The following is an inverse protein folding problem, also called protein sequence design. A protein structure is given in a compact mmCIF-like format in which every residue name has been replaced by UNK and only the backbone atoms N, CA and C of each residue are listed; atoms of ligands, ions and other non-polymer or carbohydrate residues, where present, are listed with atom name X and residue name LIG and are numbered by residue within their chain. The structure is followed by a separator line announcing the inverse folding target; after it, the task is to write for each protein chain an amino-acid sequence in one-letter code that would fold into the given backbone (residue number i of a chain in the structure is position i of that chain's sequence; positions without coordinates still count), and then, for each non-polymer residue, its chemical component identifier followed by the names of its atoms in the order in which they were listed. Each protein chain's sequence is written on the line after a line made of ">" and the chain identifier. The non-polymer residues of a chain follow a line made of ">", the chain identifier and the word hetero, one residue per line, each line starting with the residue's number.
data_IF_326375341343
#
_entry.id   IF_326375341343
#
_cell.length_a   1.000
_cell.length_b   1.000
_cell.length_c   1.000
_cell.angle_alpha   90.00
_cell.angle_beta   90.00
_cell.angle_gamma   90.00
#
_symmetry.space_group_name_H-M   'P 1'
#
loop_
_entity.id
_entity.type
_entity.pdbx_description
1 polymer ?
#
# COMPACT_ATOMS: atom_id res chain seq x y z
N UNK A 1 -8.40 4.97 6.43
CA UNK A 1 -7.27 4.91 6.74
C UNK A 1 -6.77 3.76 7.32
N UNK A 2 -5.58 2.96 7.31
CA UNK A 2 -5.38 2.35 8.01
C UNK A 2 -4.04 3.54 8.86
N UNK A 3 -3.90 2.92 9.85
CA UNK A 3 -2.85 3.49 10.79
C UNK A 3 -1.58 3.20 10.58
N UNK A 4 -0.36 3.82 10.90
CA UNK A 4 0.59 3.94 10.87
C UNK A 4 1.33 4.31 12.45
N UNK A 5 2.28 3.43 12.81
CA UNK A 5 3.12 3.29 13.75
C UNK A 5 4.34 3.70 13.62
N UNK A 6 5.20 5.18 14.52
CA UNK A 6 6.30 5.46 14.46
C UNK A 6 7.67 4.38 15.53
N UNK A 7 8.68 4.30 15.49
CA UNK A 7 9.57 3.75 16.39
C UNK A 7 9.27 4.22 17.86
N UNK A 8 8.63 5.26 18.63
CA UNK A 8 8.06 5.41 19.79
C UNK A 8 6.78 5.09 20.51
N UNK A 9 6.10 4.69 19.08
CA UNK A 9 5.09 3.18 18.98
C UNK A 9 3.64 4.84 19.84
N UNK A 10 3.80 5.99 18.76
CA UNK A 10 3.10 6.80 18.63
C UNK A 10 1.83 6.33 17.32
N UNK A 11 0.76 5.94 17.26
CA UNK A 11 -0.15 6.17 16.63
C UNK A 11 -0.97 6.67 15.45
N UNK A 12 -0.35 6.94 14.19
CA UNK A 12 -0.89 8.05 13.51
C UNK A 12 -2.54 7.52 12.29
N UNK A 13 -3.17 8.13 12.27
CA UNK A 13 -4.37 7.60 11.71
C UNK A 13 -5.50 8.65 11.30
N UNK A 14 -5.46 8.76 9.87
CA UNK A 14 -6.98 9.73 9.25
C UNK A 14 -8.26 9.14 9.56
N UNK A 15 -9.18 10.41 9.37
CA UNK A 15 -10.10 10.31 9.74
C UNK A 15 -11.32 10.72 8.39
N UNK A 16 -12.15 10.29 8.16
CA UNK A 16 -13.25 10.82 7.71
C UNK A 16 -13.98 12.12 8.08
N UNK A 17 -14.01 12.38 9.35
CA UNK A 17 -13.90 14.07 9.72
C UNK A 17 -13.40 14.67 9.39
N UNK A 18 -12.07 14.51 9.03
CA UNK A 18 -10.92 15.59 8.25
C UNK A 18 -9.77 15.61 9.11
N UNK A 19 -9.95 15.07 9.94
CA UNK A 19 -8.37 15.13 11.16
C UNK A 19 -7.66 14.04 10.97
N UNK A 20 -6.36 14.56 10.92
CA UNK A 20 -5.04 13.49 11.44
C UNK A 20 -4.90 13.46 12.69
N UNK A 21 -5.16 12.28 13.47
CA UNK A 21 -5.03 11.96 15.06
C UNK A 21 -3.38 11.73 15.01
N UNK A 22 -3.25 11.74 16.31
CA UNK A 22 -1.86 11.52 16.49
C UNK A 22 -2.14 10.82 18.40
N UNK A 23 -1.66 9.37 18.54
CA UNK A 23 -2.05 8.67 19.49
C UNK A 23 -1.43 8.22 20.80
N UNK A 24 -0.92 8.74 21.61
CA UNK A 24 0.26 7.66 22.54
C UNK A 24 -0.27 6.28 22.68
N UNK A 25 0.76 5.22 22.98
CA UNK A 25 0.74 4.06 23.27
C UNK A 25 -0.32 3.65 24.90
N UNK A 26 -0.64 4.73 25.26
CA UNK A 26 -1.81 4.70 26.12
C UNK A 26 -3.19 5.05 26.15
N UNK A 27 -3.04 5.20 24.75
CA UNK A 27 -4.69 5.20 24.31
C UNK A 27 -5.11 7.01 24.35
N UNK A 28 -3.70 7.26 25.06
CA UNK A 28 -4.40 9.02 24.82
C UNK A 28 -4.71 9.92 23.70
N UNK A 29 -4.82 11.11 23.55
CA UNK A 29 -4.88 12.07 22.17
C UNK A 29 -3.29 12.98 22.70
N UNK A 30 -2.12 12.73 21.47
CA UNK A 30 -1.29 13.39 21.47
C UNK A 30 -1.26 14.93 21.06
N UNK A 31 -2.17 14.52 19.68
CA UNK A 31 -2.36 15.80 18.68
C UNK A 31 -3.23 15.51 17.92
N UNK A 32 -4.02 16.39 17.38
CA UNK A 32 -5.06 16.31 16.15
C UNK A 32 -4.47 17.57 15.04
N UNK A 33 -4.82 17.21 13.87
CA UNK A 33 -4.20 18.03 12.82
C UNK A 33 -5.99 18.11 11.91
N UNK A 34 -6.06 19.35 11.61
CA UNK A 34 -7.61 19.30 10.48
C UNK A 34 -7.20 19.39 9.17
N UNK A 35 -7.60 18.93 8.19
CA UNK A 35 -7.46 19.16 7.00
C UNK A 35 -8.64 19.46 6.55
N UNK A 36 -8.52 20.31 4.85
CA UNK A 36 -10.16 20.87 4.69
C UNK A 36 -10.90 19.95 3.78
N UNK A 37 -10.63 18.59 4.38
CA UNK A 37 -11.23 17.80 3.76
C UNK A 37 -11.10 16.14 4.26
N UNK A 38 -12.10 14.76 4.47
CA UNK A 38 -11.61 13.87 4.56
C UNK A 38 -10.21 13.41 4.71
N UNK A 39 -9.87 12.33 5.55
CA UNK A 39 -8.33 11.63 5.20
C UNK A 39 -8.50 10.53 4.92
N UNK A 40 -8.67 9.79 3.94
CA UNK A 40 -9.18 8.50 3.65
C UNK A 40 -7.81 7.47 3.44
N UNK A 41 -6.62 8.78 3.17
CA UNK A 41 -5.36 7.90 2.89
C UNK A 41 -4.66 7.51 4.04
N UNK A 42 -3.65 6.36 4.23
CA UNK A 42 -3.15 5.83 4.88
C UNK A 42 -2.08 6.68 5.50
N UNK A 43 -1.49 7.59 6.49
CA UNK A 43 -0.55 8.11 6.74
C UNK A 43 1.03 7.61 6.35
N UNK A 44 1.71 8.11 5.65
CA UNK A 44 3.30 7.55 6.00
C UNK A 44 4.21 8.44 6.88
N UNK A 45 5.36 7.53 7.41
CA UNK A 45 5.81 8.13 8.24
C UNK A 45 7.38 9.02 8.23
N UNK A 46 7.79 9.35 7.49
CA UNK A 46 9.55 9.83 7.32
C UNK A 46 10.79 9.42 8.89
N UNK A 47 11.58 9.11 8.51
CA UNK A 47 12.79 8.86 9.46
C UNK A 47 12.52 10.19 10.38
N UNK A 48 12.72 11.04 10.33
CA UNK A 48 12.25 12.14 10.94
C UNK A 48 11.39 12.81 11.57
N UNK A 49 10.30 11.73 11.56
CA UNK A 49 8.74 11.55 12.26
C UNK A 49 7.64 12.48 11.52
N UNK A 50 8.64 12.93 10.33
CA UNK A 50 7.28 13.89 9.65
C UNK A 50 6.45 13.03 9.10
N UNK A 51 4.72 13.25 9.39
CA UNK A 51 3.68 12.39 8.78
C UNK A 51 3.19 13.02 7.25
N UNK A 52 3.01 12.16 6.62
CA UNK A 52 2.25 12.66 5.07
C UNK A 52 0.98 12.08 5.25
N UNK A 53 -0.41 12.73 4.84
CA UNK A 53 -1.75 11.71 4.46
C UNK A 53 -2.17 13.04 3.38
N UNK A 54 -2.41 12.07 2.64
CA UNK A 54 -3.45 12.59 1.96
C UNK A 54 -5.52 12.89 1.68
N UNK A 55 -5.27 13.91 0.82
CA UNK A 55 -6.78 14.35 1.60
C UNK A 55 -8.12 14.37 0.56
N UNK A 56 -9.12 14.37 0.49
CA UNK A 56 -10.51 14.50 -0.44
C UNK A 56 -10.29 15.66 -1.02
N UNK A 57 -9.35 16.98 -0.14
CA UNK A 57 -9.17 18.07 -0.85
C UNK A 57 -8.53 18.50 -1.92
N UNK A 58 -8.18 17.11 -2.07
CA UNK A 58 -6.77 17.03 -3.40
C UNK A 58 -5.48 17.28 -2.88
N UNK A 59 -5.23 17.59 -1.45
CA UNK A 59 -3.88 17.81 -1.03
C UNK A 59 -3.66 16.84 -0.40
N UNK A 60 -1.88 17.20 -0.87
CA UNK A 60 -0.89 15.95 0.04
C UNK A 60 -0.40 17.31 1.53
N UNK A 61 -0.55 16.27 2.67
CA UNK A 61 -0.09 17.70 3.63
C UNK A 61 1.08 16.66 4.32
N UNK A 62 1.98 17.43 4.60
CA UNK A 62 3.21 17.01 5.67
C UNK A 62 2.92 17.67 6.97
N UNK A 63 3.11 16.76 8.03
CA UNK A 63 2.76 17.56 9.48
C UNK A 63 3.47 17.19 10.18
N UNK A 64 4.27 17.83 10.88
CA UNK A 64 6.03 17.93 12.01
C UNK A 64 5.23 16.88 12.99
N UNK A 65 6.18 16.71 13.71
CA UNK A 65 5.70 15.10 14.89
C UNK A 65 5.13 16.44 16.15
N UNK A 66 5.37 17.17 16.53
CA UNK A 66 4.30 18.35 17.12
C UNK A 66 2.52 18.77 16.71
N UNK A 67 2.43 18.21 15.58
CA UNK A 67 1.34 18.38 15.12
C UNK A 67 0.95 19.24 14.09
N UNK A 68 2.00 20.55 14.10
CA UNK A 68 2.05 21.26 13.15
C UNK A 68 1.96 21.38 11.87
N UNK A 69 1.70 22.01 10.70
CA UNK A 69 1.91 21.96 9.31
C UNK A 69 2.82 22.35 8.74
N UNK A 70 3.86 21.32 8.02
CA UNK A 70 5.00 21.74 7.82
C UNK A 70 4.87 22.40 6.38
N UNK A 71 4.19 21.82 5.28
CA UNK A 71 3.96 22.08 4.01
C UNK A 71 2.35 21.59 3.70
N UNK A 72 1.72 21.84 2.47
CA UNK A 72 0.82 21.55 1.75
C UNK A 72 0.85 21.42 0.64
N UNK A 73 1.00 20.28 -0.26
CA UNK A 73 0.96 20.53 -1.72
C UNK A 73 -0.77 19.73 -2.45
N UNK A 74 -0.94 20.74 -3.30
CA UNK A 74 -2.42 20.62 -4.16
C UNK A 74 -2.19 20.25 -5.22
N UNK A 75 -2.81 18.94 -5.81
CA UNK A 75 -2.98 18.31 -6.83
C UNK A 75 -4.40 18.69 -7.73
N UNK A 76 -4.70 18.30 -8.65
CA UNK A 76 -5.70 18.86 -9.34
C UNK A 76 -7.25 17.91 -9.01
N UNK A 77 -6.98 16.82 -8.01
CA UNK A 77 -8.13 15.78 -7.44
C UNK A 77 -7.81 15.49 -6.67
N UNK A 78 -8.80 14.68 -6.04
CA UNK A 78 -8.77 14.29 -4.38
C UNK A 78 -7.76 13.04 -4.45
N UNK A 79 -6.85 13.33 -3.39
CA UNK A 79 -5.81 11.88 -3.13
C UNK A 79 -6.50 10.81 -2.01
N UNK A 80 -6.49 10.05 -2.65
CA UNK A 80 -6.86 8.83 -1.93
C UNK A 80 -5.99 8.09 -1.97
N UNK A 81 -5.07 7.63 -2.80
CA UNK A 81 -3.57 7.03 -2.58
C UNK A 81 -2.88 7.13 -1.14
N UNK A 82 -2.22 6.38 -0.58
CA UNK A 82 -1.27 6.50 0.34
C UNK A 82 -0.03 6.93 -0.02
N UNK A 83 0.74 7.35 0.53
CA UNK A 83 1.89 8.15 0.28
C UNK A 83 2.84 6.77 0.80
N UNK A 84 4.39 7.04 -0.34
CA UNK A 84 5.03 6.44 0.07
C UNK A 84 6.43 7.23 -0.13
N UNK A 85 7.50 6.63 0.78
CA UNK A 85 8.87 7.73 0.84
C UNK A 85 9.71 6.97 0.36
N UNK A 86 10.60 7.29 -0.14
CA UNK A 86 12.02 6.72 -0.30
C UNK A 86 13.44 6.67 -0.06
N UNK A 87 13.85 6.41 -0.07
CA UNK A 87 15.48 6.92 0.55
C UNK A 87 15.91 8.54 0.95
N UNK A 88 15.40 9.16 -0.06
CA UNK A 88 15.87 10.44 0.04
C UNK A 88 14.80 11.30 0.35
N UNK A 89 13.69 10.65 0.46
CA UNK A 89 12.35 11.75 1.52
C UNK A 89 11.73 11.93 0.65
N UNK A 90 11.97 11.89 -0.38
CA UNK A 90 10.92 11.83 -2.14
C UNK A 90 9.48 11.17 -1.26
N UNK A 91 8.61 11.77 -1.55
CA UNK A 91 7.23 11.45 -1.02
C UNK A 91 6.54 11.32 -2.62
N UNK A 92 5.61 10.28 -2.69
CA UNK A 92 4.79 9.13 -3.85
C UNK A 92 3.73 9.25 -4.17
N UNK A 93 2.42 10.02 -4.51
CA UNK A 93 1.67 9.94 -3.99
C UNK A 93 0.51 9.85 -5.39
N UNK A 94 -0.49 8.84 -5.54
CA UNK A 94 -1.44 9.31 -6.80
C UNK A 94 -2.76 10.15 -6.73
N UNK A 95 -3.33 10.66 -7.24
CA UNK A 95 -4.58 11.58 -7.51
C UNK A 95 -5.84 10.79 -8.36
N UNK A 96 -6.58 11.54 -8.06
CA UNK A 96 -7.95 11.59 -8.72
C UNK A 96 -7.98 12.24 -10.01
N UNK A 97 -6.66 12.87 -10.56
CA UNK A 97 -6.66 13.64 -11.20
C UNK A 97 -5.88 12.86 -12.45
N UNK A 98 -5.04 11.59 -12.01
CA UNK A 98 -4.80 10.97 -13.14
C UNK A 98 -3.09 10.77 -13.07
N UNK A 99 -2.51 11.74 -12.60
CA UNK A 99 -1.08 11.75 -11.99
C UNK A 99 -0.55 11.41 -10.60
N UNK A 100 0.82 10.63 -10.47
CA UNK A 100 1.59 10.26 -9.96
C UNK A 100 2.06 11.53 -9.52
N UNK A 101 2.32 11.76 -8.84
CA UNK A 101 3.17 12.96 -8.12
C UNK A 101 4.71 12.42 -7.45
N UNK A 102 5.92 13.01 -7.45
CA UNK A 102 7.15 12.88 -7.00
C UNK A 102 6.84 14.28 -6.26
N UNK A 103 7.61 14.45 -4.76
CA UNK A 103 7.52 15.51 -4.18
C UNK A 103 8.97 15.64 -3.19
N UNK A 104 9.55 16.68 -3.32
CA UNK A 104 10.91 17.05 -2.36
C UNK A 104 10.23 17.09 -1.02
N UNK A 105 11.33 16.47 -0.21
CA UNK A 105 11.18 16.74 1.16
C UNK A 105 10.70 17.85 2.06
N UNK A 106 11.01 19.34 0.78
CA UNK A 106 10.61 20.92 0.70
C UNK A 106 9.19 21.05 0.48
N UNK A 107 7.86 19.98 0.25
CA UNK A 107 7.01 20.14 -0.60
C UNK A 107 7.22 20.74 -1.73
N UNK A 108 8.37 20.91 -3.05
CA UNK A 108 8.32 21.24 -3.82
C UNK A 108 8.07 19.96 -5.02
N UNK A 109 7.12 20.03 -5.90
CA UNK A 109 7.12 19.25 -6.86
C UNK A 109 8.34 18.99 -7.35
N UNK A 110 9.04 17.24 -7.62
CA UNK A 110 9.83 16.94 -8.62
C UNK A 110 9.58 16.33 -9.67
N UNK A 111 8.29 16.13 -9.86
CA UNK A 111 8.19 15.43 -11.44
C UNK A 111 6.65 15.01 -11.04
N UNK A 112 6.04 14.49 -12.10
CA UNK A 112 4.40 13.81 -12.29
C UNK A 112 4.73 13.36 -13.47
N UNK A 113 3.84 11.89 -13.60
CA UNK A 113 3.65 11.27 -14.52
C UNK A 113 2.19 10.95 -14.60
N UNK A 114 1.83 11.17 -15.62
CA UNK A 114 -0.13 11.21 -16.43
C UNK A 114 0.10 9.61 -16.54
N UNK A 115 -0.90 9.14 -16.12
CA UNK A 115 -1.50 7.99 -15.84
C UNK A 115 -2.77 7.47 -16.73
N UNK A 116 -3.46 8.38 -17.54
CA UNK A 116 -4.25 8.96 -17.89
C UNK A 116 -5.75 8.47 -17.29
N UNK A 117 -5.50 8.42 -16.31
CA UNK A 117 -6.53 7.70 -15.61
C UNK A 117 -6.48 7.79 -13.92
N UNK A 118 -7.49 7.61 -13.28
CA UNK A 118 -7.47 8.22 -11.11
C UNK A 118 -6.36 6.97 -10.82
N UNK A 119 -5.80 7.41 -9.52
CA UNK A 119 -4.76 6.34 -8.98
C UNK A 119 -4.81 6.55 -7.75
N UNK A 120 -6.19 5.07 -7.24
CA UNK A 120 -6.14 5.08 -5.84
C UNK A 120 -5.18 3.86 -5.06
N UNK A 121 -4.58 3.30 -5.85
CA UNK A 121 -3.49 2.33 -5.45
C UNK A 121 -2.12 3.44 -4.70
N UNK A 122 -2.12 2.91 -3.57
CA UNK A 122 -0.97 3.59 -3.26
C UNK A 122 0.57 2.79 -3.65
N UNK A 123 1.56 3.90 -4.30
CA UNK A 123 3.07 3.14 -4.97
C UNK A 123 3.60 2.26 -3.96
N UNK A 124 4.27 1.17 -4.97
CA UNK A 124 5.46 0.58 -4.35
C UNK A 124 6.59 0.87 -5.09
N UNK A 125 7.71 0.55 -4.18
CA UNK A 125 8.86 0.95 -4.67
C UNK A 125 9.87 -0.57 -4.23
N UNK A 126 10.31 -1.12 -5.49
CA UNK A 126 11.33 -1.73 -5.86
C UNK A 126 12.75 -1.52 -5.14
N UNK A 127 13.65 -2.69 -5.34
CA UNK A 127 14.99 -2.74 -4.64
C UNK A 127 15.97 -1.69 -5.44
N UNK A 128 15.76 -1.46 -7.29
CA UNK A 128 16.11 -0.83 -7.76
C UNK A 128 16.08 1.03 -7.67
N UNK A 129 14.81 1.32 -6.92
CA UNK A 129 14.28 2.29 -6.64
C UNK A 129 13.18 2.69 -8.16
N UNK A 130 12.89 1.72 -8.47
CA UNK A 130 12.02 1.57 -9.54
C UNK A 130 10.27 1.76 -8.49
N UNK A 131 9.38 2.88 -9.12
CA UNK A 131 7.71 3.00 -8.59
C UNK A 131 7.00 2.21 -9.58
N UNK A 132 6.55 1.64 -8.49
CA UNK A 132 5.53 0.61 -9.05
C UNK A 132 3.60 1.20 -8.86
N UNK A 133 3.09 1.65 -9.26
CA UNK A 133 1.56 1.82 -9.38
C UNK A 133 0.51 2.01 -10.24
N UNK A 134 -0.01 1.34 -10.09
CA UNK A 134 -1.40 1.11 -10.82
C UNK A 134 -2.73 2.36 -11.17
N UNK A 135 -2.92 2.60 -12.10
CA UNK A 135 -4.56 3.38 -12.46
C UNK A 135 -5.52 2.46 -12.32
N UNK A 136 -6.77 3.34 -12.24
CA UNK A 136 -7.70 2.57 -12.07
C UNK A 136 -8.66 2.13 -13.31
N UNK A 137 -8.00 2.50 -15.05
CA UNK A 137 -8.05 1.52 -16.10
C UNK A 137 -7.56 0.28 -16.02
N UNK A 138 -6.67 -0.15 -15.30
CA UNK A 138 -6.27 -1.25 -14.73
C UNK A 138 -4.81 -1.60 -15.46
N UNK A 139 -4.38 -0.55 -15.30
CA UNK A 139 -2.42 -0.35 -15.89
C UNK A 139 -2.09 0.01 -15.02
N UNK A 140 -1.01 -1.21 -14.59
CA UNK A 140 0.22 -1.07 -14.11
C UNK A 140 1.18 -0.47 -14.50
N UNK A 141 2.08 0.46 -14.44
CA UNK A 141 2.89 0.90 -14.66
C UNK A 141 4.48 0.97 -13.70
N UNK A 142 5.35 1.06 -14.35
CA UNK A 142 6.75 0.96 -13.48
C UNK A 142 7.22 2.29 -14.19
N UNK A 143 8.11 2.90 -13.21
CA UNK A 143 8.24 4.54 -13.37
C UNK A 143 9.57 4.65 -12.72
N UNK A 144 10.44 5.43 -13.75
CA UNK A 144 11.76 5.70 -13.34
C UNK A 144 11.90 6.51 -11.90
N UNK A 145 12.62 6.71 -11.33
CA UNK A 145 12.50 7.67 -9.93
C UNK A 145 13.05 9.01 -10.00
N UNK A 146 13.92 8.88 -11.05
CA UNK A 146 14.76 10.00 -11.63
C UNK A 146 13.81 11.02 -11.78
N UNK A 147 13.26 11.01 -13.21
CA UNK A 147 12.45 11.77 -13.72
C UNK A 147 11.02 11.45 -14.22
N UNK A 148 10.18 10.66 -13.53
CA UNK A 148 9.17 10.32 -13.48
C UNK A 148 8.84 9.70 -14.75
N UNK A 149 9.70 8.95 -15.91
CA UNK A 149 9.41 8.91 -17.52
C UNK A 149 8.72 7.24 -16.66
N UNK A 150 8.20 6.81 -17.72
CA UNK A 150 7.66 5.14 -17.70
C UNK A 150 8.64 4.35 -18.36
N UNK A 151 9.32 3.58 -17.59
CA UNK A 151 10.16 2.08 -17.77
C UNK A 151 9.12 1.18 -18.55
N UNK A 152 7.81 0.68 -18.31
CA UNK A 152 6.98 -0.05 -18.99
C UNK A 152 6.01 -0.18 -18.31
N UNK A 153 4.61 -0.55 -19.02
CA UNK A 153 3.31 -0.84 -18.47
C UNK A 153 2.86 -1.98 -18.77
N UNK A 154 1.92 -2.27 -17.70
CA UNK A 154 1.19 -3.76 -18.35
C UNK A 154 -0.17 -3.25 -18.06
N UNK A 155 -1.13 -3.63 -18.54
CA UNK A 155 -2.48 -3.57 -19.06
C UNK A 155 -3.63 -4.99 -18.46
N UNK A 156 -3.80 -5.04 -17.16
CA UNK A 156 -4.54 -6.14 -16.59
C UNK A 156 -6.17 -6.14 -17.64
N UNK A 157 -6.94 -6.95 -17.25
CA UNK A 157 -8.32 -7.16 -17.45
C UNK A 157 -9.68 -6.59 -17.33
N UNK A 158 -9.23 -5.69 -15.90
CA UNK A 158 -10.47 -4.75 -15.48
C UNK A 158 -9.74 -3.98 -14.45
N UNK A 159 -10.34 -3.25 -13.81
CA UNK A 159 -10.19 -2.03 -12.99
C UNK A 159 -9.00 -2.56 -11.77
N UNK A 160 -8.40 -1.66 -10.98
CA UNK A 160 -7.58 -2.07 -10.18
C UNK A 160 -7.61 -0.73 -9.09
N UNK A 161 -7.82 -1.00 -8.00
CA UNK A 161 -7.78 -0.59 -6.27
C UNK A 161 -6.70 -0.95 -6.02
N UNK A 162 -6.11 -2.71 -6.12
CA UNK A 162 -5.17 -3.29 -5.07
C UNK A 162 -3.92 -2.18 -5.40
N UNK A 163 -2.99 -2.24 -4.26
CA UNK A 163 -1.54 -1.10 -4.44
C UNK A 163 -1.01 -2.92 -4.35
N UNK A 164 0.04 -2.22 -5.49
CA UNK A 164 1.26 -3.74 -5.50
C UNK A 164 1.71 -3.96 -4.45
N UNK A 165 2.45 -5.12 -4.30
CA UNK A 165 3.18 -5.54 -3.05
C UNK A 165 4.39 -6.44 -4.10
N UNK A 166 5.76 -6.48 -3.73
CA UNK A 166 7.01 -6.88 -4.57
C UNK A 166 7.25 -7.77 -3.44
N UNK A 167 7.62 -9.15 -4.02
CA UNK A 167 8.33 -10.26 -3.89
C UNK A 167 10.07 -9.92 -3.04
N UNK A 168 10.62 -11.59 -2.74
CA UNK A 168 11.76 -11.35 -2.74
C UNK A 168 12.55 -11.78 -3.79
N UNK A 169 12.00 -12.14 -5.36
CA UNK A 169 12.84 -12.33 -6.37
C UNK A 169 12.61 -10.91 -7.36
N UNK A 170 11.80 -9.51 -6.75
CA UNK A 170 11.23 -8.55 -7.29
C UNK A 170 9.64 -9.05 -8.35
N UNK A 171 9.13 -9.84 -8.02
CA UNK A 171 7.90 -10.10 -8.86
C UNK A 171 6.75 -9.26 -8.43
N UNK A 172 5.76 -8.40 -8.68
CA UNK A 172 5.15 -7.37 -8.89
C UNK A 172 3.91 -8.24 -8.66
N UNK A 173 2.98 -8.56 -7.55
CA UNK A 173 1.78 -8.70 -7.48
C UNK A 173 0.55 -8.07 -6.68
N UNK A 174 -0.53 -8.12 -7.54
CA UNK A 174 -1.65 -7.07 -7.71
C UNK A 174 -2.45 -7.56 -7.68
N UNK A 175 -4.12 -7.66 -7.49
CA UNK A 175 -5.37 -7.54 -7.26
C UNK A 175 -5.65 -6.68 -8.53
N UNK A 176 -6.97 -7.13 -9.41
CA UNK A 176 -7.88 -7.00 -10.46
C UNK A 176 -9.20 -7.23 -9.84
N UNK A 177 -9.89 -6.42 -10.41
CA UNK A 177 -11.82 -6.20 -10.50
C UNK A 177 -11.95 -8.07 -11.40
N UNK A 178 -10.98 -8.21 -11.92
CA UNK A 178 -11.65 -9.72 -13.30
C UNK A 178 -11.35 -10.73 -12.41
N UNK A 179 -11.51 -10.94 -10.95
CA UNK A 179 -11.34 -11.58 -10.29
C UNK A 179 -9.75 -12.49 -9.95
N UNK A 180 -8.81 -11.74 -10.61
CA UNK A 180 -7.35 -12.87 -10.73
C UNK A 180 -6.46 -11.68 -9.76
N UNK A 181 -5.31 -12.49 -9.08
CA UNK A 181 -4.08 -12.17 -8.65
C UNK A 181 -3.40 -11.58 -9.88
N UNK A 182 -2.32 -10.79 -9.90
CA UNK A 182 -1.36 -11.17 -11.46
C UNK A 182 -0.06 -11.22 -10.69
N UNK A 183 0.91 -11.65 -10.77
CA UNK A 183 2.67 -12.17 -10.49
C UNK A 183 3.17 -11.59 -11.99
N UNK A 184 3.24 -10.06 -12.47
CA UNK A 184 4.55 -9.43 -12.88
C UNK A 184 5.97 -9.70 -12.74
N UNK A 185 6.35 -10.22 -13.33
CA UNK A 185 8.13 -10.25 -13.03
C UNK A 185 8.64 -8.78 -13.69
N UNK A 186 9.40 -8.16 -12.93
CA UNK A 186 10.05 -6.83 -13.06
C UNK A 186 10.74 -6.37 -14.54
N UNK A 187 10.48 -7.34 -15.49
CA UNK A 187 10.89 -7.55 -16.62
C UNK A 187 9.70 -6.85 -17.41
N UNK A 188 8.24 -6.27 -17.14
CA UNK A 188 7.28 -6.79 -17.79
C UNK A 188 6.56 -8.21 -18.54
N UNK A 189 7.20 -8.74 -17.74
CA UNK A 189 6.42 -10.65 -18.50
C UNK A 189 5.25 -11.18 -17.17
N UNK A 190 4.05 -11.44 -17.50
CA UNK A 190 3.44 -12.27 -16.91
C UNK A 190 4.14 -13.41 -16.56
N UNK A 191 4.05 -13.87 -15.13
CA UNK A 191 4.94 -14.95 -14.71
C UNK A 191 3.80 -16.03 -14.50
N UNK A 192 2.53 -15.95 -13.93
CA UNK A 192 1.23 -16.57 -13.72
C UNK A 192 -0.39 -15.51 -13.08
N UNK A 193 -1.17 -15.54 -13.37
CA UNK A 193 -2.46 -15.55 -12.64
C UNK A 193 -2.84 -16.82 -11.67
N UNK A 194 -3.60 -15.95 -10.57
CA UNK A 194 -4.59 -16.90 -9.93
C UNK A 194 -6.10 -16.28 -10.17
N UNK A 195 -6.73 -17.36 -10.45
CA UNK A 195 -8.56 -16.82 -10.44
C UNK A 195 -9.36 -16.77 -9.06
N UNK A 196 -9.54 -16.12 -8.77
CA UNK A 196 -10.68 -16.36 -7.42
C UNK A 196 -12.73 -16.29 -8.07
N UNK A 197 -13.16 -15.94 -7.70
CA UNK A 197 -14.57 -16.05 -7.56
C UNK A 197 -15.12 -14.47 -7.27
N UNK A 198 -14.35 -13.94 -7.01
CA UNK A 198 -14.79 -12.40 -6.70
C UNK A 198 -13.93 -11.48 -7.07
N UNK A 199 -13.69 -10.13 -7.05
CA UNK A 199 -12.44 -8.77 -7.01
C UNK A 199 -11.32 -9.10 -6.32
N UNK A 200 -10.39 -8.67 -6.37
CA UNK A 200 -9.47 -8.27 -5.52
C UNK A 200 -8.83 -7.35 -5.08
N UNK A 201 -9.71 -6.47 -4.46
CA UNK A 201 -8.96 -5.06 -4.06
C UNK A 201 -7.72 -5.19 -3.43
N UNK A 202 -7.57 -5.98 -2.61
CA UNK A 202 -6.66 -6.04 -1.39
C UNK A 202 -5.56 -5.85 -2.09
N UNK A 203 -4.58 -5.27 -1.18
CA UNK A 203 -2.89 -5.18 -1.87
C UNK A 203 -2.91 -6.60 -1.02
N UNK A 204 -1.98 -7.36 -1.63
CA UNK A 204 -1.34 -8.91 -1.22
C UNK A 204 -0.49 -8.63 -0.04
N UNK A 205 -0.05 -9.64 0.80
CA UNK A 205 0.54 -9.67 1.60
C UNK A 205 1.87 -10.78 1.52
N UNK A 206 3.15 -10.73 1.52
CA UNK A 206 4.13 -11.39 1.43
C UNK A 206 4.49 -12.06 2.48
N UNK A 207 4.80 -13.46 2.88
CA UNK A 207 5.65 -13.82 4.16
C UNK A 207 6.46 -14.61 3.56
N UNK A 208 7.49 -14.97 4.44
CA UNK A 208 8.30 -16.32 4.14
C UNK A 208 7.41 -17.43 4.21
N UNK A 209 8.04 -18.65 3.89
CA UNK A 209 7.94 -20.10 4.30
C UNK A 209 8.56 -20.26 5.13
N UNK A 210 8.19 -21.53 5.72
CA UNK A 210 8.37 -21.95 6.56
C UNK A 210 10.40 -22.30 7.14
N UNK A 211 10.91 -22.18 5.44
CA UNK A 211 12.38 -22.30 5.45
C UNK A 211 12.57 -21.29 5.65
N UNK A 212 11.90 -20.12 5.38
CA UNK A 212 12.76 -18.50 5.30
C UNK A 212 13.05 -18.77 3.68
N UNK A 213 13.00 -19.11 2.59
CA UNK A 213 13.65 -19.21 1.69
C UNK A 213 12.46 -18.95 0.28
N UNK A 214 11.21 -18.77 0.37
CA UNK A 214 10.03 -18.92 -0.42
C UNK A 214 9.15 -18.14 0.31
N UNK A 215 8.26 -17.29 -0.63
CA UNK A 215 7.64 -15.95 -0.15
C UNK A 215 6.31 -16.96 -0.52
N UNK A 216 5.26 -16.22 0.49
CA UNK A 216 4.10 -16.76 0.11
C UNK A 216 3.25 -15.78 0.27
N UNK A 217 1.94 -15.38 -0.97
CA UNK A 217 1.16 -14.47 -0.95
C UNK A 217 -0.35 -14.83 -0.42
N UNK A 218 -0.31 -13.97 0.38
CA UNK A 218 -1.88 -13.83 1.05
C UNK A 218 -2.69 -12.87 0.47
N UNK A 219 -4.01 -13.36 0.23
CA UNK A 219 -4.43 -11.93 -0.58
C UNK A 219 -5.97 -12.51 -0.17
N UNK A 220 -7.06 -11.45 -0.16
CA UNK A 220 -8.54 -11.35 0.26
C UNK A 220 -9.44 -10.91 -0.50
N UNK A 221 -10.56 -11.55 -1.04
CA UNK A 221 -11.35 -11.52 -2.11
C UNK A 221 -12.61 -10.94 -2.00
N UNK A 222 -13.46 -10.83 -2.46
CA UNK A 222 -14.92 -10.13 -2.08
C UNK A 222 -15.64 -11.54 -2.34
N UNK A 223 -15.28 -12.78 -3.02
CA UNK A 223 -15.67 -13.95 -2.53
C UNK A 223 -16.31 -14.68 -1.09
N UNK A 224 -15.26 -13.94 -0.46
CA UNK A 224 -14.91 -14.41 1.44
C UNK A 224 -14.23 -14.55 1.42
N UNK A 225 -13.00 -15.26 0.91
CA UNK A 225 -12.42 -16.02 1.42
C UNK A 225 -10.99 -15.16 0.91
N UNK A 226 -9.75 -15.83 2.35
CA UNK A 226 -8.28 -15.56 2.52
C UNK A 226 -7.73 -16.61 1.71
N UNK A 227 -6.89 -16.41 0.70
CA UNK A 227 -6.30 -17.33 0.25
C UNK A 227 -4.41 -16.80 0.32
N UNK A 228 -3.87 -18.29 0.37
CA UNK A 228 -2.51 -18.71 0.60
C UNK A 228 -2.30 -19.36 -0.98
N UNK A 229 -0.78 -18.38 -1.55
CA UNK A 229 -0.50 -18.70 -3.03
C UNK A 229 1.11 -18.99 -2.58
N UNK A 230 1.33 -20.06 -3.27
CA UNK A 230 3.16 -20.00 -3.85
C UNK A 230 3.67 -19.72 -4.60
N UNK A 231 5.03 -19.31 -4.47
CA UNK A 231 5.30 -18.30 -5.94
C UNK A 231 5.37 -19.16 -7.41
N UNK A 232 4.76 -19.95 -7.42
CA UNK A 232 4.41 -20.92 -8.66
C UNK A 232 3.22 -20.15 -9.13
N UNK A 233 2.17 -19.74 -8.02
CA UNK A 233 0.27 -19.35 -8.59
C UNK A 233 0.24 -20.70 -8.15
N UNK A 234 0.27 -21.40 -7.72
CA UNK A 234 -0.47 -23.00 -6.84
C UNK A 234 -0.95 -22.83 -5.76
N UNK A 235 -2.08 -22.55 -5.55
CA UNK A 235 -3.13 -22.53 -4.27
C UNK A 235 -2.63 -23.25 -2.88
N UNK A 236 -2.30 -23.00 -2.08
CA UNK A 236 -1.92 -24.00 -0.53
C UNK A 236 -2.97 -23.81 -0.06
N UNK A 237 -3.53 -22.96 0.70
CA UNK A 237 -5.01 -22.92 1.34
C UNK A 237 -5.80 -21.92 0.78
N UNK A 238 -7.24 -21.94 1.27
CA UNK A 238 -7.69 -21.19 1.37
C UNK A 238 -8.79 -21.07 2.87
N UNK A 239 -8.89 -19.35 3.70
CA UNK A 239 -9.80 -19.74 4.93
C UNK A 239 -11.05 -18.76 4.29
N UNK A 240 -12.25 -19.42 4.77
CA UNK A 240 -13.67 -18.68 4.16
C UNK A 240 -13.69 -17.66 5.64
N UNK A 241 -13.86 -16.40 5.81
CA UNK A 241 -13.66 -15.22 6.07
C UNK A 241 -15.09 -14.26 6.45
N UNK A 242 -16.33 -15.07 5.82
CA UNK A 242 -17.93 -14.57 6.14
C UNK A 242 -18.07 -13.63 5.29
N UNK A 243 -17.58 -12.64 4.61
CA UNK A 243 -17.54 -11.63 3.98
C UNK A 243 -16.79 -11.19 3.02
N UNK A 244 -16.73 -9.88 2.10
CA UNK A 244 -16.06 -9.12 1.81
C UNK A 244 -14.62 -9.14 1.77
N UNK A 245 -13.42 -9.68 1.84
CA UNK A 245 -12.33 -8.95 1.95
C UNK A 245 -11.94 -7.91 1.36
N UNK A 246 -12.18 -6.84 1.97
CA UNK A 246 -11.56 -5.61 1.20
C UNK A 246 -10.24 -4.85 1.82
N UNK A 247 -10.34 -5.40 2.96
CA UNK A 247 -9.00 -5.20 3.84
C UNK A 247 -7.57 -6.02 3.83
N UNK A 248 -6.50 -5.42 3.58
CA UNK A 248 -5.31 -5.59 3.34
C UNK A 248 -4.92 -6.67 4.02
N UNK A 249 -4.40 -8.42 4.07
CA UNK A 249 -3.79 -8.80 4.88
C UNK A 249 -2.37 -8.25 5.65
N UNK A 250 -2.16 -8.42 7.01
CA UNK A 250 -1.11 -8.58 7.70
C UNK A 250 -1.15 -9.62 8.53
N UNK A 251 0.96 -9.89 8.79
CA UNK A 251 0.99 -11.08 9.09
C UNK A 251 1.91 -11.04 9.95
N UNK A 252 1.46 -11.16 11.34
CA UNK A 252 2.51 -11.07 12.40
C UNK A 252 4.02 -11.57 12.27
N UNK A 253 5.16 -11.25 13.48
CA UNK A 253 6.18 -11.87 13.69
C UNK A 253 5.97 -13.89 13.90
N UNK A 254 4.80 -14.70 14.16
CA UNK A 254 4.49 -15.87 14.70
C UNK A 254 4.16 -16.56 13.49
N UNK A 255 4.29 -15.47 12.20
CA UNK A 255 3.00 -16.18 10.74
C UNK A 255 1.79 -16.37 11.26
N UNK A 256 0.84 -15.37 11.93
CA UNK A 256 -0.60 -15.33 12.06
C UNK A 256 -1.17 -14.48 10.99
N UNK A 257 -1.94 -14.79 10.24
CA UNK A 257 -2.06 -13.95 9.18
C UNK A 257 -3.93 -12.73 9.45
N UNK A 258 -3.52 -11.67 9.93
CA UNK A 258 -4.60 -11.34 10.19
C UNK A 258 -5.57 -10.28 8.90
N UNK A 259 -6.89 -10.25 9.15
CA UNK A 259 -8.00 -9.91 7.77
C UNK A 259 -9.32 -9.30 8.24
N UNK A 260 -9.71 -8.01 8.01
CA UNK A 260 -10.55 -7.42 8.64
C UNK A 260 -11.96 -8.02 7.35
N UNK A 261 -12.88 -8.27 7.75
CA UNK A 261 -13.90 -9.24 6.86
C UNK A 261 -15.09 -7.68 6.88
N UNK A 262 -16.11 -7.71 6.19
CA UNK A 262 -17.27 -7.01 5.76
C UNK A 262 -18.44 -7.86 6.42
N UNK A 263 -18.52 -8.99 6.98
CA UNK A 263 -19.12 -9.55 8.94
C UNK A 263 -18.83 -8.72 9.39
N UNK A 264 -18.12 -8.03 9.55
CA UNK A 264 -17.24 -7.03 10.85
C UNK A 264 -16.70 -7.43 11.83
N UNK A 265 -16.11 -8.95 11.32
CA UNK A 265 -14.82 -9.39 12.20
C UNK A 265 -13.43 -9.21 11.67
N UNK A 266 -12.83 -9.57 12.45
CA UNK A 266 -11.04 -9.30 12.48
C UNK A 266 -10.89 -10.75 12.64
N UNK A 267 -10.06 -11.54 11.50
CA UNK A 267 -10.14 -12.84 11.11
C UNK A 267 -8.64 -13.24 11.40
N UNK A 268 -7.81 -14.26 12.41
CA UNK A 268 -6.37 -13.94 13.05
C UNK A 268 -6.63 -16.20 12.71
N UNK A 269 -5.96 -16.24 11.41
CA UNK A 269 -5.80 -17.32 10.70
C UNK A 269 -4.19 -17.76 10.99
N UNK A 270 -3.85 -19.00 11.39
CA UNK A 270 -2.52 -19.59 11.73
C UNK A 270 -2.23 -19.94 10.40
N UNK A 271 -0.87 -19.93 10.22
CA UNK A 271 -0.12 -19.90 9.22
C UNK A 271 1.67 -20.43 9.39
N UNK A 272 1.82 -21.11 7.81
CA UNK A 272 3.39 -21.68 7.93
C UNK A 272 4.33 -20.57 7.68
N UNK A 273 3.73 -19.40 7.82
CA UNK A 273 4.58 -18.01 7.09
C UNK A 273 5.78 -17.92 8.71
N UNK A 274 7.05 -17.75 8.62
CA UNK A 274 7.73 -17.12 9.69
C UNK A 274 7.33 -15.41 9.99
N UNK A 275 6.36 -14.72 9.41
CA UNK A 275 6.31 -13.67 9.53
C UNK A 275 6.09 -12.81 7.52
N UNK A 276 6.58 -11.65 7.76
CA UNK A 276 6.51 -11.23 6.69
C UNK A 276 8.41 -11.27 5.54
N UNK A 277 8.03 -11.36 4.25
CA UNK A 277 9.01 -11.75 3.61
C UNK A 277 9.95 -10.66 3.15
N UNK A 278 11.25 -10.91 3.60
CA UNK A 278 12.51 -10.00 3.22
C UNK A 278 12.41 -9.50 2.16
N UNK A 279 11.59 -8.63 1.46
CA UNK A 279 11.65 -8.22 0.14
C UNK A 279 11.35 -6.85 0.00
N UNK A 280 11.62 -5.89 -0.77
CA UNK A 280 11.50 -4.25 -1.05
C UNK A 280 9.96 -4.03 -0.73
N UNK A 281 8.94 -4.80 -0.72
CA UNK A 281 7.69 -4.08 -0.46
C UNK A 281 6.70 -5.16 -0.14
N UNK A 282 6.60 -5.84 0.50
CA UNK A 282 6.25 -6.96 1.54
C UNK A 282 4.54 -6.56 1.27
N UNK A 283 3.61 -6.10 1.45
CA UNK A 283 2.66 -5.66 2.03
C UNK A 283 2.27 -4.24 1.73
N UNK A 284 0.49 -3.95 1.93
CA UNK A 284 0.50 -2.20 1.63
C UNK A 284 1.19 -1.35 2.93
N UNK A 285 1.95 -0.16 2.74
CA UNK A 285 2.61 0.31 3.51
C UNK A 285 3.77 -0.38 3.74
N UNK A 286 4.04 -1.17 3.13
CA UNK A 286 5.85 -1.84 3.51
C UNK A 286 5.88 -3.48 4.41
N UNK A 287 6.02 -2.25 5.54
CA UNK A 287 6.14 -3.03 7.38
C UNK A 287 4.84 -3.15 7.98
N UNK A 288 5.22 -3.70 9.25
CA UNK A 288 4.21 -4.19 10.37
C UNK A 288 3.62 -2.84 11.39
N UNK A 289 4.77 -1.81 10.42
CA UNK A 289 4.31 -0.73 11.38
C UNK A 289 3.27 0.37 10.14
N UNK A 290 2.93 -0.36 9.57
CA UNK A 290 2.72 0.33 7.72
C UNK A 290 3.36 1.57 7.88
N UNK A 291 4.79 2.13 7.78
CA UNK A 291 5.24 3.42 7.53
C UNK A 291 5.30 3.66 6.27
N UNK A 292 5.11 2.90 5.55
CA UNK A 292 5.17 3.66 4.08
C UNK A 292 6.54 4.19 3.45
N UNK A 293 7.62 3.57 4.25
CA UNK A 293 8.81 4.38 4.05
C UNK A 293 10.40 3.03 4.11
N UNK A 294 10.78 3.53 2.94
CA UNK A 294 11.84 2.42 2.17
C UNK A 294 12.79 2.24 3.19
N UNK A 295 13.40 3.38 4.42
CA UNK A 295 14.33 2.70 5.24
C UNK A 295 13.77 2.74 6.71
N UNK A 296 12.62 2.16 7.15
CA UNK A 296 11.83 1.24 7.80
C UNK A 296 11.90 -0.11 7.25
N UNK A 297 12.08 -0.71 8.43
CA UNK A 297 12.25 -2.85 8.38
C UNK A 297 11.65 -3.28 9.47
#
# INVERSE_FOLDING_TARGET
>A
SSAAIDGNGIIYVGSEDGNLYAINPDGTKKWEFTADGRITSSPAISKNGVVYVGCDDGSLYAINPNGTQKWKFTTGGSIKSSPTIDANGVVYVGSEDGNLYAINPNGSEKWRFDAESPIYSGPAIGSDGTIYVAAFNGTLYAINPAGGTEKWSYTMGSYVESSPAIGSDGTIYIGSYDYKLYAINPNNTLKWTFSTNGQITSTPAIGSDATGTSDIIYVGSSDGNLYAIDPTGAKKWEAFIGGCAYSSPSIASDGTVYIGSLDGKLYAIKSDSLGLANSPWPKFMKNLRNTGNVLDQ
#
